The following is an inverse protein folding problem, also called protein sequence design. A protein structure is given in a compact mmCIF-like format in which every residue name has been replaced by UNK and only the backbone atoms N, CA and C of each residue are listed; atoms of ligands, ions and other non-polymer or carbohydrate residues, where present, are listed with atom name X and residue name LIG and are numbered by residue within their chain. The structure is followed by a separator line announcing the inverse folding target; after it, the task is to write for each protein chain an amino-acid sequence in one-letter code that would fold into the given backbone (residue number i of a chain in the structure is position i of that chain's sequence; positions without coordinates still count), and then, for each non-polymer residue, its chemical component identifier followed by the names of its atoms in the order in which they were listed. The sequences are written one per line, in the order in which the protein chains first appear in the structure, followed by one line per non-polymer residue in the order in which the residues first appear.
data_IF_879511105623
#
_entry.id   IF_879511105623
#
_cell.length_a   1.000
_cell.length_b   1.000
_cell.length_c   1.000
_cell.angle_alpha   90.00
_cell.angle_beta   90.00
_cell.angle_gamma   90.00
#
_symmetry.space_group_name_H-M   'P 1'
#
loop_
_entity.id
_entity.type
_entity.pdbx_description
1 polymer ?
#
# COMPACT_ATOMS: atom_id res chain seq x y z
N UNK A 1 16.76 -7.47 -13.31
CA UNK A 1 16.30 -8.28 -12.92
C UNK A 1 14.51 -7.57 -11.85
N UNK A 2 13.74 -7.43 -13.16
CA UNK A 2 11.82 -7.30 -12.75
C UNK A 2 11.19 -7.28 -13.43
N UNK A 3 11.16 -8.87 -14.39
CA UNK A 3 10.46 -9.20 -15.48
C UNK A 3 8.89 -9.31 -14.96
N UNK A 4 8.44 -9.29 -14.11
CA UNK A 4 7.08 -9.77 -13.65
C UNK A 4 5.91 -8.57 -12.61
N UNK A 5 6.82 -7.06 -12.86
CA UNK A 5 6.05 -6.53 -12.30
C UNK A 5 5.81 -4.98 -13.22
N UNK A 6 4.71 -4.53 -13.90
CA UNK A 6 4.31 -3.40 -14.37
C UNK A 6 3.78 -2.13 -13.74
N UNK A 7 4.41 -1.16 -13.59
CA UNK A 7 4.17 0.02 -12.82
C UNK A 7 3.17 1.23 -14.08
N UNK A 8 1.95 1.40 -13.43
CA UNK A 8 1.15 1.94 -14.18
C UNK A 8 1.09 3.45 -13.60
N UNK A 9 0.53 4.61 -14.01
CA UNK A 9 0.15 5.81 -13.54
C UNK A 9 -0.94 5.60 -13.06
N UNK A 10 -0.70 6.45 -11.72
CA UNK A 10 -2.25 6.59 -11.15
C UNK A 10 -1.81 8.56 -10.12
N UNK A 11 -2.81 9.06 -10.35
CA UNK A 11 -2.34 10.37 -9.80
C UNK A 11 -1.08 11.05 -10.36
N UNK A 12 -0.45 11.87 -8.92
CA UNK A 12 0.95 12.38 -9.17
C UNK A 12 2.13 11.14 -8.76
N UNK A 13 1.82 9.76 -8.22
CA UNK A 13 2.35 8.38 -8.26
C UNK A 13 2.13 7.08 -9.62
N UNK A 14 3.27 6.13 -9.13
CA UNK A 14 2.81 4.84 -9.93
C UNK A 14 2.34 3.74 -9.12
N UNK A 15 1.66 2.84 -9.54
CA UNK A 15 1.18 1.51 -8.64
C UNK A 15 2.22 0.42 -9.57
N UNK A 16 2.09 -0.45 -8.56
CA UNK A 16 2.69 -2.15 -9.39
C UNK A 16 1.55 -2.71 -9.70
N UNK A 17 1.65 -3.65 -10.43
CA UNK A 17 0.44 -4.94 -11.11
C UNK A 17 1.24 -6.02 -11.10
N UNK A 18 1.03 -7.36 -11.06
CA UNK A 18 1.78 -8.13 -11.92
C UNK A 18 0.89 -9.81 -12.06
N UNK A 19 0.92 -10.02 -12.70
CA UNK A 19 0.02 -10.97 -13.58
C UNK A 19 0.22 -12.39 -12.94
N UNK A 20 1.21 -12.74 -12.25
CA UNK A 20 1.08 -14.14 -10.92
C UNK A 20 0.34 -13.31 -9.52
N UNK A 21 0.78 -12.13 -9.38
CA UNK A 21 0.81 -11.83 -7.69
C UNK A 21 -0.70 -10.42 -7.45
N UNK A 22 -1.31 -9.95 -8.77
CA UNK A 22 -2.37 -9.21 -8.65
C UNK A 22 -1.77 -7.72 -8.78
N UNK A 23 -3.08 -7.02 -8.33
CA UNK A 23 -4.18 -6.96 -8.11
C UNK A 23 -4.76 -7.11 -9.60
N UNK A 24 -6.09 -8.38 -9.69
CA UNK A 24 -6.41 -9.22 -10.59
C UNK A 24 -7.62 -8.39 -11.11
N UNK A 25 -8.53 -7.42 -10.14
CA UNK A 25 -9.25 -6.60 -10.46
C UNK A 25 -9.11 -5.27 -9.69
N UNK A 26 -9.48 -4.44 -10.27
CA UNK A 26 -9.67 -2.80 -10.30
C UNK A 26 -11.26 -2.59 -10.45
N UNK A 27 -11.96 -1.93 -9.32
CA UNK A 27 -13.31 -2.15 -9.43
C UNK A 27 -13.46 -0.50 -8.06
N UNK A 28 -14.05 0.64 -8.90
CA UNK A 28 -14.39 1.87 -7.93
C UNK A 28 -13.20 2.16 -7.02
N UNK A 29 -12.25 2.18 -7.60
CA UNK A 29 -10.91 1.96 -7.26
C UNK A 29 -10.66 1.54 -5.93
N UNK A 30 -11.20 0.07 -5.92
CA UNK A 30 -10.54 -1.11 -4.79
C UNK A 30 -9.64 -1.75 -5.86
N UNK A 31 -8.71 -2.00 -5.29
CA UNK A 31 -8.10 -2.94 -6.05
C UNK A 31 -8.02 -4.48 -5.23
N UNK A 32 -7.95 -5.35 -5.90
CA UNK A 32 -8.87 -6.50 -5.09
C UNK A 32 -7.87 -7.70 -6.19
N UNK A 33 -7.59 -9.58 -5.52
CA UNK A 33 -7.72 -10.18 -6.02
C UNK A 33 -6.10 -10.46 -6.27
N UNK A 34 -5.34 -10.35 -4.80
CA UNK A 34 -4.13 -10.17 -5.07
C UNK A 34 -3.80 -11.85 -4.48
N UNK A 35 -2.81 -12.60 -4.48
CA UNK A 35 -2.15 -14.00 -4.32
C UNK A 35 -2.01 -13.90 -2.70
N UNK A 36 -2.16 -15.00 -2.26
CA UNK A 36 -1.63 -15.50 -0.98
C UNK A 36 -0.23 -16.01 -0.98
N UNK A 37 0.40 -14.70 -0.83
CA UNK A 37 1.55 -15.35 -1.09
C UNK A 37 2.88 -13.48 -0.24
N UNK A 38 4.05 -14.09 -0.02
CA UNK A 38 4.99 -12.88 0.47
C UNK A 38 4.93 -11.56 -0.85
N UNK A 39 4.93 -11.90 -2.07
CA UNK A 39 5.48 -11.23 -3.34
C UNK A 39 3.71 -10.56 -3.45
N UNK A 40 2.36 -11.40 -3.22
CA UNK A 40 1.20 -11.30 -3.62
C UNK A 40 0.52 -9.61 -2.60
N UNK A 41 1.53 -9.71 -1.43
CA UNK A 41 1.32 -8.85 -0.09
C UNK A 41 1.94 -7.19 -0.33
N UNK A 42 3.51 -7.90 -1.01
CA UNK A 42 3.69 -6.78 -1.00
C UNK A 42 3.56 -5.58 -2.14
N UNK A 43 2.93 -6.47 -3.17
CA UNK A 43 1.77 -5.32 -4.32
C UNK A 43 0.70 -4.66 -3.74
N UNK A 44 -0.26 -6.04 -2.70
CA UNK A 44 -1.04 -4.94 -2.11
C UNK A 44 -0.90 -4.47 -0.98
N UNK A 45 0.47 -3.86 -0.43
CA UNK A 45 0.57 -2.62 0.45
C UNK A 45 0.80 -1.26 -0.27
N UNK A 46 1.65 -1.87 -1.30
CA UNK A 46 1.53 -0.28 -2.02
C UNK A 46 0.30 0.14 -2.57
N UNK A 47 -0.49 -0.76 -3.51
CA UNK A 47 -2.02 -0.55 -4.27
C UNK A 47 -2.68 0.45 -2.99
N UNK A 48 -3.09 -0.78 -1.78
CA UNK A 48 -3.91 -0.31 -0.18
C UNK A 48 -3.45 1.30 -0.61
N UNK A 49 -2.15 1.39 0.00
CA UNK A 49 -1.43 2.48 0.70
C UNK A 49 -1.47 3.49 -0.52
N UNK A 50 -1.45 3.64 -1.06
CA UNK A 50 -2.02 4.98 -2.21
C UNK A 50 -3.42 4.78 -2.51
N UNK A 51 -4.15 4.34 -2.65
CA UNK A 51 -5.18 4.22 -2.94
C UNK A 51 -5.99 4.78 -1.80
N UNK A 52 -5.76 4.56 -0.28
CA UNK A 52 -6.52 4.86 0.51
C UNK A 52 -5.80 6.53 1.08
N UNK A 53 -4.92 6.06 0.25
CA UNK A 53 -4.24 8.00 0.63
C UNK A 53 -4.64 9.10 -0.03
N UNK A 54 -5.38 8.07 -1.36
CA UNK A 54 -5.42 9.29 -2.51
C UNK A 54 -6.81 9.52 -3.30
N UNK A 55 -7.38 8.85 -2.32
CA UNK A 55 -9.55 8.75 -2.43
C UNK A 55 -9.83 10.15 -2.02
N UNK A 56 -10.65 10.91 -2.71
CA UNK A 56 -11.67 11.48 -1.78
C UNK A 56 -12.50 11.09 -0.80
N UNK A 57 -12.72 11.84 0.39
CA UNK A 57 -13.94 11.84 1.09
C UNK A 57 -15.23 11.06 0.13
N UNK A 58 -15.64 11.37 -0.94
CA UNK A 58 -16.70 10.58 -1.32
C UNK A 58 -17.05 9.50 -2.01
N UNK A 59 -15.82 8.43 -2.34
CA UNK A 59 -14.89 7.32 -3.17
C UNK A 59 -14.38 6.91 -1.72
N UNK A 60 -13.82 7.64 -0.92
CA UNK A 60 -13.10 6.22 -0.12
C UNK A 60 -13.70 5.32 0.71
N UNK A 61 -14.76 5.69 1.12
CA UNK A 61 -15.83 4.93 2.20
C UNK A 61 -15.76 3.32 1.59
N UNK A 62 -16.46 3.57 -0.02
CA UNK A 62 -16.73 2.40 -0.57
C UNK A 62 -15.70 1.27 -1.31
N UNK A 63 -14.49 2.12 -1.89
CA UNK A 63 -13.25 1.57 -2.12
C UNK A 63 -12.62 1.02 -0.28
N UNK A 64 -12.51 1.51 0.80
CA UNK A 64 -11.88 1.21 1.71
C UNK A 64 -12.39 0.11 2.24
N UNK A 65 -13.88 -0.34 2.52
CA UNK A 65 -14.19 -1.20 2.84
C UNK A 65 -14.29 -2.75 2.48
N UNK A 66 -13.55 -2.67 0.50
CA UNK A 66 -12.97 -3.48 0.25
C UNK A 66 -11.34 -4.26 0.41
N UNK A 67 -10.69 -2.69 0.86
CA UNK A 67 -9.40 -3.16 0.73
C UNK A 67 -9.12 -3.29 2.38
N UNK A 68 -9.68 -3.03 3.52
CA UNK A 68 -9.32 -2.79 4.44
C UNK A 68 -9.87 -3.15 5.73
N UNK A 69 -9.90 -3.05 6.67
CA UNK A 69 -10.16 -3.22 8.06
C UNK A 69 -9.77 -2.05 9.12
N UNK A 70 -10.64 -1.91 10.64
CA UNK A 70 -9.42 -1.12 10.94
C UNK A 70 -9.21 -1.77 12.96
N UNK A 71 -8.05 -1.71 12.90
CA UNK A 71 -7.48 -2.70 14.38
C UNK A 71 -8.35 -1.79 15.58
N UNK A 72 -8.25 -2.43 16.70
CA UNK A 72 -7.92 -3.67 16.67
C UNK A 72 -9.47 -5.13 16.13
N UNK A 73 -10.26 -3.83 15.92
CA UNK A 73 -11.41 -4.54 16.15
C UNK A 73 -11.49 -6.00 14.44
N UNK A 74 -10.84 -5.58 14.10
CA UNK A 74 -11.30 -6.06 12.84
C UNK A 74 -12.48 -5.68 11.82
N UNK A 75 -13.10 -4.76 11.91
CA UNK A 75 -14.23 -4.35 11.71
C UNK A 75 -13.79 -3.14 10.34
N UNK A 76 -14.56 -3.64 8.87
CA UNK A 76 -14.71 -2.64 8.01
C UNK A 76 -14.66 -1.44 8.67
N UNK A 77 -13.67 0.13 8.15
CA UNK A 77 -14.14 1.29 8.46
C UNK A 77 -15.19 1.64 8.47
N UNK A 78 -15.42 2.56 8.59
CA UNK A 78 -17.06 3.47 8.75
C UNK A 78 -16.78 5.09 8.37
N UNK A 79 -16.04 5.09 8.90
CA UNK A 79 -15.59 6.52 8.23
C UNK A 79 -13.83 6.72 8.39
N UNK A 80 -13.69 7.94 7.20
CA UNK A 80 -11.74 8.31 6.61
C UNK A 80 -10.84 7.63 7.53
N UNK A 81 -10.00 7.04 7.71
CA UNK A 81 -8.87 7.07 8.56
C UNK A 81 -7.52 7.66 7.91
N UNK A 82 -6.79 8.33 8.58
CA UNK A 82 -5.66 9.06 7.98
C UNK A 82 -4.27 7.95 7.45
N UNK A 83 -4.12 8.18 6.76
CA UNK A 83 -2.99 7.04 5.96
C UNK A 83 -1.74 8.35 6.26
N UNK A 84 -1.48 9.29 6.53
CA UNK A 84 -0.22 10.52 6.61
C UNK A 84 -0.50 10.92 5.35
N UNK A 85 -1.10 10.68 4.84
CA UNK A 85 -1.16 12.17 3.37
C UNK A 85 -2.28 12.97 3.08
N UNK A 86 -2.30 14.15 2.98
CA UNK A 86 -3.51 14.96 2.55
C UNK A 86 -4.29 14.96 1.38
N UNK A 87 -3.44 14.57 0.34
CA UNK A 87 -3.82 14.79 -1.05
C UNK A 87 -3.42 13.42 -1.75
N UNK A 88 -4.05 13.21 -3.01
CA UNK A 88 -3.75 12.71 -3.95
C UNK A 88 -2.37 13.30 -4.69
N UNK A 89 -2.29 14.72 -4.81
CA UNK A 89 -1.03 15.37 -5.73
C UNK A 89 0.52 15.16 -4.52
N UNK A 90 -0.11 14.86 -3.38
CA UNK A 90 1.27 14.32 -2.69
C UNK A 90 1.89 12.69 -2.50
N UNK A 91 1.31 12.18 -3.60
CA UNK A 91 1.46 10.91 -3.00
C UNK A 91 3.21 10.47 -3.62
N UNK A 92 3.52 10.01 -2.82
CA UNK A 92 5.28 9.72 -3.02
C UNK A 92 5.36 8.54 -4.24
N UNK A 93 6.27 8.52 -4.77
CA UNK A 93 6.99 7.22 -5.59
C UNK A 93 7.17 5.70 -4.37
N UNK A 94 6.51 4.28 -4.67
CA UNK A 94 7.70 3.45 -3.99
C UNK A 94 8.92 3.03 -4.31
N UNK A 95 9.59 3.63 -3.67
CA UNK A 95 11.19 3.39 -3.97
C UNK A 95 11.69 1.94 -2.96
N UNK A 96 10.92 1.40 -2.29
CA UNK A 96 11.25 -0.22 -1.89
C UNK A 96 10.23 -0.27 -0.60
N UNK A 97 10.70 -1.31 0.10
CA UNK A 97 10.08 -2.18 0.99
C UNK A 97 11.32 -2.80 1.84
N UNK A 98 11.03 -3.03 3.28
CA UNK A 98 11.29 -3.69 4.39
C UNK A 98 10.21 -4.61 5.28
N UNK A 99 10.53 -5.98 4.47
CA UNK A 99 9.84 -6.91 5.43
C UNK A 99 9.77 -7.11 6.83
N UNK A 100 9.28 -7.01 7.78
CA UNK A 100 9.24 -7.15 9.30
C UNK A 100 8.75 -8.15 10.05
N UNK A 101 8.11 -8.89 9.03
CA UNK A 101 6.92 -10.20 9.42
C UNK A 101 6.36 -10.72 8.64
N UNK A 102 6.20 -11.60 8.22
CA UNK A 102 4.93 -12.35 7.65
C UNK A 102 4.97 -13.73 8.32
N UNK A 103 3.46 -14.41 8.06
CA UNK A 103 2.86 -15.37 9.03
C UNK A 103 2.08 -16.08 8.09
N UNK A 104 2.37 -15.83 6.58
CA UNK A 104 1.41 -16.34 5.74
C UNK A 104 0.14 -15.50 5.67
N UNK A 105 -1.15 -15.52 6.90
CA UNK A 105 -1.83 -14.58 6.61
C UNK A 105 -2.37 -13.16 7.34
N UNK A 106 -1.05 -12.57 7.99
CA UNK A 106 -0.75 -11.63 8.07
C UNK A 106 0.66 -10.87 7.50
N UNK A 107 1.25 -10.00 7.21
CA UNK A 107 2.54 -9.33 6.97
C UNK A 107 2.27 -8.30 7.50
N UNK A 108 3.78 -7.68 8.52
CA UNK A 108 3.85 -6.12 8.31
C UNK A 108 5.37 -5.71 7.51
N UNK A 109 5.11 -4.58 6.66
CA UNK A 109 6.34 -4.11 6.32
C UNK A 109 6.67 -2.39 6.55
N UNK A 110 7.85 -2.25 6.35
CA UNK A 110 8.02 -0.32 6.17
C UNK A 110 7.99 -0.40 4.35
N UNK A 111 6.99 0.30 4.34
CA UNK A 111 7.57 1.27 2.62
C UNK A 111 8.03 2.39 2.33
N UNK A 112 9.18 1.98 1.75
CA UNK A 112 9.97 3.59 1.50
C UNK A 112 9.73 4.49 0.55
N UNK A 113 9.38 5.56 0.93
CA UNK A 113 8.92 6.55 -0.37
C UNK A 113 9.79 7.48 -0.80
N UNK A 114 9.65 7.93 -1.94
CA UNK A 114 10.35 9.17 -2.14
C UNK A 114 9.59 10.01 -3.04
N UNK A 115 9.72 10.96 -2.84
CA UNK A 115 9.18 12.64 -3.56
C UNK A 115 9.77 12.52 -4.64
N UNK A 116 9.06 13.66 -5.93
CA UNK A 116 9.68 14.02 -6.97
C UNK A 116 10.99 14.49 -6.50
N UNK A 117 11.24 15.43 -5.30
CA UNK A 117 12.47 16.25 -5.01
C UNK A 117 13.39 15.14 -4.22
N UNK A 118 13.18 14.31 -4.00
CA UNK A 118 14.60 13.19 -3.62
C UNK A 118 13.99 12.91 -2.31
N UNK A 119 13.49 13.32 -1.54
CA UNK A 119 12.68 13.40 -0.12
C UNK A 119 12.86 12.21 0.34
N UNK A 120 13.57 10.96 0.97
CA UNK A 120 12.63 9.84 1.38
C UNK A 120 12.17 9.89 2.97
N UNK A 121 11.07 8.90 3.16
CA UNK A 121 10.52 8.52 3.94
C UNK A 121 9.98 6.89 3.92
N UNK A 122 9.44 6.54 5.09
CA UNK A 122 8.80 5.26 5.52
C UNK A 122 7.55 5.51 6.23
N UNK A 123 7.00 4.78 5.55
CA UNK A 123 5.20 4.44 6.47
C UNK A 123 5.22 2.38 6.54
N UNK A 124 5.27 2.57 7.66
CA UNK A 124 4.42 1.23 8.54
C UNK A 124 2.98 0.66 8.10
N UNK A 125 2.88 -0.51 7.03
CA UNK A 125 2.01 -0.78 6.93
C UNK A 125 1.77 -1.82 7.16
N UNK A 126 0.28 -2.82 7.57
CA UNK A 126 0.12 -4.24 7.98
C UNK A 126 -1.11 -4.49 7.25
N UNK A 127 -0.82 -5.95 6.26
CA UNK A 127 -2.02 -6.28 5.43
C UNK A 127 -2.52 -7.33 6.52
N UNK A 128 -3.58 -7.87 6.05
CA UNK A 128 -4.12 -9.32 6.60
C UNK A 128 -4.96 -10.27 5.73
N UNK A 129 -4.69 -11.68 6.00
CA UNK A 129 -5.76 -12.13 4.76
C UNK A 129 -7.16 -12.51 5.32
N UNK A 130 -8.09 -11.99 4.68
CA UNK A 130 -9.09 -12.02 5.05
C UNK A 130 -10.46 -12.49 3.76
N UNK A 131 -10.80 -13.26 4.03
CA UNK A 131 -11.23 -14.20 3.48
C UNK A 131 -10.89 -14.86 2.28
N UNK A 132 -10.86 -14.22 0.83
CA UNK A 132 -10.46 -14.48 -0.31
C UNK A 132 -8.87 -13.42 -0.56
N UNK A 133 -8.94 -12.53 0.01
CA UNK A 133 -8.19 -11.79 -0.57
C UNK A 133 -7.00 -10.82 1.35
N UNK A 134 -6.16 -9.85 0.57
CA UNK A 134 -5.52 -9.05 1.63
C UNK A 134 -6.33 -7.81 1.85
N UNK A 135 -5.97 -7.52 2.93
CA UNK A 135 -6.63 -6.10 3.39
C UNK A 135 -5.82 -5.47 4.61
N UNK A 136 -5.08 -4.32 4.14
CA UNK A 136 -4.82 -3.37 5.03
C UNK A 136 -5.37 -3.17 6.28
N UNK A 137 -4.43 -3.23 7.40
CA UNK A 137 -4.86 -3.31 8.98
C UNK A 137 -4.67 -1.94 8.90
N UNK A 138 -6.15 -1.23 9.15
CA UNK A 138 -5.57 0.60 9.85
C UNK A 138 -5.42 0.61 11.02
N UNK A 139 -4.77 1.54 11.69
CA UNK A 139 -4.62 1.95 13.07
C UNK A 139 -5.57 3.10 13.00
N UNK A 140 -6.44 2.55 14.35
CA UNK A 140 -7.63 3.77 14.86
C UNK A 140 -7.36 4.83 14.50
N UNK A 141 -6.25 5.19 15.10
CA UNK A 141 -5.66 7.12 14.92
C UNK A 141 -4.71 7.11 13.97
N UNK A 142 -4.60 6.14 13.10
CA UNK A 142 -4.11 6.75 11.78
C UNK A 142 -2.43 6.34 11.65
N UNK A 143 -1.89 6.33 10.44
CA UNK A 143 -0.85 5.76 10.24
C UNK A 143 0.23 7.10 10.17
N UNK A 144 1.69 6.93 10.66
CA UNK A 144 2.80 7.96 10.85
C UNK A 144 3.48 7.80 9.47
N UNK A 145 3.30 8.58 8.97
CA UNK A 145 4.80 8.92 7.77
C UNK A 145 6.40 9.45 8.88
N UNK A 146 7.19 8.80 8.54
CA UNK A 146 8.55 8.95 9.67
C UNK A 146 9.83 9.38 8.39
N UNK A 147 10.50 10.06 8.53
CA UNK A 147 11.97 10.01 7.91
C UNK A 147 12.74 9.52 7.49
N UNK A 148 13.32 8.75 6.45
CA UNK A 148 14.40 7.57 6.02
C UNK A 148 15.57 8.54 5.79
N UNK A 149 16.61 8.25 6.44
CA UNK A 149 17.69 8.58 5.93
C UNK A 149 18.29 8.18 4.82
N UNK A 150 18.29 6.42 5.03
CA UNK A 150 19.21 5.89 3.72
C UNK A 150 18.21 4.87 3.25
N UNK A 151 18.88 3.53 3.08
CA UNK A 151 17.95 2.52 2.19
C UNK A 151 18.51 1.23 2.82
N UNK A 152 19.19 1.45 4.40
CA UNK A 152 20.15 0.33 4.96
C UNK A 152 19.20 -0.04 5.44
N UNK A 153 18.63 -1.95 5.20
CA UNK A 153 17.57 -2.97 5.61
C UNK A 153 16.24 -2.44 4.76
N UNK A 154 16.61 -1.98 3.85
CA UNK A 154 15.54 -1.73 2.52
C UNK A 154 16.13 -3.22 1.89
N UNK A 155 15.07 -3.42 0.73
CA UNK A 155 15.15 -3.66 -0.48
C UNK A 155 14.80 -2.70 -1.33
N UNK A 156 15.77 -1.94 -2.46
CA UNK A 156 15.57 -1.05 -3.20
C UNK A 156 14.50 -1.98 -4.40
N UNK A 157 13.90 -0.62 -5.09
CA UNK A 157 13.62 -1.37 -6.73
C UNK A 157 14.75 -0.78 -7.45
N UNK A 158 14.60 -1.87 -8.65
CA UNK A 158 15.85 -1.50 -9.59
C UNK A 158 15.93 -0.17 -10.53
N UNK A 159 14.96 0.81 -9.95
CA UNK A 159 14.97 2.43 -10.33
C UNK A 159 13.30 2.29 -9.73
N UNK A 160 13.70 3.72 -9.15
CA UNK A 160 12.05 4.27 -8.73
C UNK A 160 11.13 5.06 -9.65
N UNK A 161 9.87 4.17 -10.00
CA UNK A 161 9.28 4.11 -10.76
C UNK A 161 8.54 5.53 -10.69
N UNK A 162 9.14 6.64 -11.58
CA UNK A 162 8.86 7.68 -11.87
C UNK A 162 7.68 8.11 -13.21
#
# INVERSE_FOLDING_TARGET
MSRWITWHPWHGTRLPTADRWGPTRIQDDAATGFSHTAEGVVIAMMQHQARLAGLNDSAWLAAARRMAVVAPADQPPTQRISTGFDSAADLPYFAGFRMLSYTGDRAVADLALQTAAGALSSVRVTEKWEGSDWKTELPANGETISPLPDFDNFQPWSGVPR
#
